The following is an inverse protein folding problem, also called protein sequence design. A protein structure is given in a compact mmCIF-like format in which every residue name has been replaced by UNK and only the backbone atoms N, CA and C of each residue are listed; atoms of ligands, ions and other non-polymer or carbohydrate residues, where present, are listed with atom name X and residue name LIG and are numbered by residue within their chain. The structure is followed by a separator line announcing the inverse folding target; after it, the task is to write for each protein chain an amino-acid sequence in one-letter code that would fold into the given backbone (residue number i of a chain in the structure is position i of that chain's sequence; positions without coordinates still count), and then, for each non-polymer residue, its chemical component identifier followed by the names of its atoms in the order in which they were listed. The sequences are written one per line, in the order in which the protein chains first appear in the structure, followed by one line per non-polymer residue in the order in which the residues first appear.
data_IF_860600075662
#
_entry.id   IF_860600075662
#
_cell.length_a   1.000
_cell.length_b   1.000
_cell.length_c   1.000
_cell.angle_alpha   90.00
_cell.angle_beta   90.00
_cell.angle_gamma   90.00
#
_symmetry.space_group_name_H-M   'P 1'
#
loop_
_entity.id
_entity.type
_entity.pdbx_description
1 polymer ?
#
# COMPACT_ATOMS: atom_id res chain seq x y z
N UNK A 1 3.93 9.79 20.84
CA UNK A 1 3.87 8.78 21.56
C UNK A 1 2.80 7.46 21.84
N UNK A 2 3.67 6.37 21.47
CA UNK A 2 2.58 5.12 21.09
C UNK A 2 1.83 5.08 22.14
N UNK A 3 0.32 4.82 21.67
CA UNK A 3 -0.75 4.80 22.26
C UNK A 3 -0.37 3.44 22.55
N UNK A 4 -0.04 3.09 23.88
CA UNK A 4 -0.20 1.28 24.84
C UNK A 4 -1.73 1.05 25.16
N UNK A 5 -2.25 0.32 23.78
CA UNK A 5 -3.55 -0.31 24.18
C UNK A 5 -3.36 -1.51 24.96
N UNK A 6 -3.66 -1.68 26.03
CA UNK A 6 -3.70 -2.46 27.14
C UNK A 6 -4.91 -3.35 27.08
N UNK A 7 -5.13 -4.04 26.89
CA UNK A 7 -5.90 -5.58 26.44
C UNK A 7 -6.47 -6.05 27.74
N UNK A 8 -7.61 -6.38 28.06
CA UNK A 8 -8.43 -6.94 29.79
C UNK A 8 -7.00 -7.67 29.88
N UNK A 9 -6.43 -7.93 31.00
CA UNK A 9 -5.23 -9.20 31.31
C UNK A 9 -6.83 -10.10 31.87
N UNK A 10 -6.58 -11.48 31.14
CA UNK A 10 -7.44 -12.89 30.98
C UNK A 10 -8.45 -13.34 30.04
N UNK A 11 -8.50 -11.97 28.75
CA UNK A 11 -8.70 -12.75 27.84
C UNK A 11 -7.70 -12.82 26.49
N UNK A 12 -7.97 -14.05 25.86
CA UNK A 12 -7.14 -14.65 24.97
C UNK A 12 -7.36 -13.36 23.54
N UNK A 13 -6.34 -12.93 22.98
CA UNK A 13 -6.08 -12.05 22.23
C UNK A 13 -6.71 -12.56 20.87
N UNK A 14 -7.84 -12.47 20.37
CA UNK A 14 -9.05 -12.65 18.77
C UNK A 14 -8.13 -12.03 18.02
N UNK A 15 -8.18 -12.75 17.02
CA UNK A 15 -8.03 -12.29 15.67
C UNK A 15 -8.11 -11.20 14.88
N UNK A 16 -9.73 -11.01 15.35
CA UNK A 16 -10.55 -9.52 15.02
C UNK A 16 -9.98 -8.55 15.60
N UNK A 17 -9.14 -8.43 17.40
CA UNK A 17 -8.69 -7.52 18.03
C UNK A 17 -7.67 -7.18 17.27
N UNK A 18 -6.36 -8.51 17.34
CA UNK A 18 -5.50 -8.49 16.34
C UNK A 18 -5.38 -7.54 15.41
N UNK A 19 -6.03 -7.97 14.54
CA UNK A 19 -6.28 -6.88 13.19
C UNK A 19 -6.28 -5.61 13.35
N UNK A 20 -7.77 -5.22 14.04
CA UNK A 20 -8.17 -4.00 14.33
C UNK A 20 -6.72 -3.18 14.94
N UNK A 21 -6.09 -3.60 16.30
CA UNK A 21 -5.19 -2.94 17.07
C UNK A 21 -4.08 -2.76 16.02
N UNK A 22 -3.33 -4.07 14.68
CA UNK A 22 -2.28 -3.58 14.20
C UNK A 22 -2.66 -2.58 12.98
N UNK A 23 -4.20 -2.80 12.57
CA UNK A 23 -4.41 -1.21 11.46
C UNK A 23 -4.35 -0.04 11.94
N UNK A 24 -5.13 -0.09 13.48
CA UNK A 24 -5.03 1.37 14.18
C UNK A 24 -3.42 1.95 14.43
N UNK A 25 -2.37 1.12 14.63
CA UNK A 25 -0.79 1.32 14.71
C UNK A 25 -0.45 2.24 13.87
N UNK A 26 -1.29 2.00 11.77
CA UNK A 26 -0.63 2.77 10.94
C UNK A 26 -0.90 3.78 10.56
N UNK A 27 0.20 4.70 10.52
CA UNK A 27 -0.11 6.41 10.44
C UNK A 27 -0.38 6.48 8.67
N UNK A 28 -0.38 5.68 8.36
CA UNK A 28 -1.11 6.19 6.80
C UNK A 28 -2.53 5.69 6.35
N UNK A 29 -3.23 6.35 5.92
CA UNK A 29 -4.63 6.15 5.83
C UNK A 29 -4.69 4.88 4.09
N UNK A 30 -3.66 5.14 3.66
CA UNK A 30 -3.41 4.15 2.54
C UNK A 30 -2.88 2.94 2.49
N UNK A 31 -2.10 3.14 3.47
CA UNK A 31 -1.70 1.57 4.08
C UNK A 31 -2.49 0.96 4.76
N UNK A 32 -3.14 1.67 6.15
CA UNK A 32 -4.66 1.07 6.63
C UNK A 32 -5.33 0.54 5.29
N UNK A 33 -5.84 1.70 4.53
CA UNK A 33 -7.03 0.90 3.13
C UNK A 33 -6.40 -0.31 3.01
N UNK A 34 -5.06 -0.79 2.37
CA UNK A 34 -4.76 -1.23 1.66
C UNK A 34 -4.05 -2.49 2.42
N UNK A 35 -3.97 -2.62 3.15
CA UNK A 35 -3.48 -3.46 4.20
C UNK A 35 -4.79 -4.04 5.07
N UNK A 36 -5.52 -3.06 5.45
CA UNK A 36 -7.22 -3.78 6.02
C UNK A 36 -8.05 -4.93 4.83
N UNK A 37 -7.72 -5.07 3.46
CA UNK A 37 -8.78 -5.45 2.60
C UNK A 37 -7.75 -7.20 3.09
N UNK A 38 -6.31 -6.88 3.14
CA UNK A 38 -5.86 -8.27 3.29
C UNK A 38 -5.97 -9.41 4.57
N UNK A 39 -5.76 -8.26 5.52
CA UNK A 39 -5.74 -8.24 7.22
C UNK A 39 -7.46 -8.67 7.13
N UNK A 40 -8.31 -8.17 6.70
CA UNK A 40 -9.98 -7.79 7.65
C UNK A 40 -10.32 -9.37 6.83
N UNK A 41 -9.97 -9.52 5.28
CA UNK A 41 -10.81 -10.91 4.96
C UNK A 41 -10.37 -11.81 5.53
N UNK A 42 -8.87 -12.29 5.78
CA UNK A 42 -8.52 -13.44 6.61
C UNK A 42 -8.96 -13.58 7.97
N UNK A 43 -8.97 -12.03 8.68
CA UNK A 43 -9.70 -12.68 9.87
C UNK A 43 -11.29 -12.98 10.39
N UNK A 44 -11.54 -12.38 8.94
CA UNK A 44 -12.80 -13.18 8.60
C UNK A 44 -12.73 -14.66 8.49
N UNK A 45 -12.32 -14.66 7.54
CA UNK A 45 -11.92 -16.18 7.21
C UNK A 45 -11.49 -17.20 8.52
N UNK A 46 -10.64 -17.11 9.05
CA UNK A 46 -10.50 -17.80 10.16
C UNK A 46 -11.38 -17.98 11.21
N UNK A 47 -12.39 -16.81 11.73
CA UNK A 47 -12.88 -16.41 12.60
C UNK A 47 -12.44 -16.05 13.67
N UNK A 48 -13.73 -14.21 13.45
CA UNK A 48 -12.77 -13.03 14.23
C UNK A 48 -13.07 -13.06 15.92
N UNK A 49 -13.87 -14.15 16.27
CA UNK A 49 -13.83 -14.60 17.87
C UNK A 49 -12.74 -15.77 18.54
N UNK A 50 -11.94 -16.15 17.27
CA UNK A 50 -11.30 -17.55 18.05
C UNK A 50 -9.74 -16.63 17.89
N UNK A 51 -9.44 -17.13 19.37
CA UNK A 51 -8.07 -17.15 19.85
C UNK A 51 -6.56 -17.07 18.80
N UNK A 52 -6.08 -15.66 18.71
CA UNK A 52 -4.92 -16.02 18.07
C UNK A 52 -4.13 -16.56 17.91
N UNK A 53 -3.68 -17.15 19.37
CA UNK A 53 -2.38 -18.49 19.55
C UNK A 53 -3.00 -19.65 19.02
N UNK A 54 -4.52 -20.04 19.13
CA UNK A 54 -4.76 -21.36 18.84
C UNK A 54 -5.08 -21.37 17.10
N UNK A 55 -4.66 -20.70 16.09
CA UNK A 55 -5.04 -20.98 15.16
C UNK A 55 -3.01 -21.35 14.04
N UNK A 56 -3.30 -21.97 13.54
CA UNK A 56 -1.94 -22.56 12.86
C UNK A 56 -1.72 -21.61 11.56
N UNK A 57 -0.39 -22.26 11.42
CA UNK A 57 0.11 -21.20 9.98
C UNK A 57 -0.14 -21.70 8.90
N UNK A 58 -0.60 -23.13 8.43
CA UNK A 58 -1.55 -23.69 7.41
C UNK A 58 -2.86 -23.21 7.28
N UNK A 59 -3.35 -22.47 8.40
CA UNK A 59 -5.01 -22.04 8.15
C UNK A 59 -4.63 -20.43 7.71
N UNK A 60 -3.65 -20.03 7.79
CA UNK A 60 -3.34 -18.61 7.09
C UNK A 60 -3.02 -18.51 5.53
N UNK A 61 -1.98 -19.68 5.55
CA UNK A 61 -1.62 -20.06 4.12
C UNK A 61 -2.91 -20.57 3.63
N UNK A 62 -4.19 -21.13 4.09
CA UNK A 62 -5.27 -21.53 2.80
C UNK A 62 -6.01 -20.78 3.08
N UNK A 63 -6.34 -20.04 3.80
CA UNK A 63 -7.28 -18.29 3.48
C UNK A 63 -6.19 -17.45 2.81
N UNK A 64 -5.18 -17.44 2.55
CA UNK A 64 -4.38 -16.68 1.28
C UNK A 64 -4.89 -17.46 0.09
N UNK A 65 -4.87 -18.54 -0.26
CA UNK A 65 -4.75 -19.23 -1.32
C UNK A 65 -6.59 -19.03 -1.81
N UNK A 66 -7.28 -19.47 -0.74
CA UNK A 66 -8.54 -19.60 -1.05
C UNK A 66 -9.03 -18.31 -1.45
N UNK A 67 -8.71 -17.09 -0.74
CA UNK A 67 -9.51 -15.93 -1.33
C UNK A 67 -8.52 -15.31 -2.34
N UNK A 68 -7.58 -15.52 -2.58
CA UNK A 68 -6.18 -14.71 -4.23
C UNK A 68 -5.36 -15.57 -4.68
N UNK A 69 -5.66 -17.22 -4.26
CA UNK A 69 -4.60 -18.43 -5.28
C UNK A 69 -4.78 -18.08 -6.62
N UNK A 70 -5.64 -17.41 -7.07
CA UNK A 70 -5.83 -17.25 -8.62
C UNK A 70 -6.03 -15.87 -8.39
N UNK A 71 -5.59 -14.74 -8.37
CA UNK A 71 -6.01 -13.19 -8.13
C UNK A 71 -3.89 -13.20 -8.96
N UNK A 72 -4.08 -12.07 -9.56
CA UNK A 72 -3.37 -11.27 -10.16
C UNK A 72 -2.22 -11.58 -9.19
N UNK A 73 -0.82 -11.50 -9.50
CA UNK A 73 0.58 -11.60 -9.15
C UNK A 73 0.94 -10.66 -8.07
N UNK A 74 0.44 -9.33 -8.75
CA UNK A 74 0.23 -7.93 -7.32
C UNK A 74 -0.30 -8.23 -6.73
N UNK A 75 -1.89 -8.21 -6.62
CA UNK A 75 -2.31 -8.40 -5.73
C UNK A 75 -1.95 -9.59 -4.77
N UNK A 76 -2.18 -10.97 -5.14
CA UNK A 76 -1.30 -11.96 -4.07
C UNK A 76 -0.39 -11.49 -3.00
N UNK A 77 0.32 -10.86 -3.94
CA UNK A 77 1.81 -9.91 -2.88
C UNK A 77 1.38 -9.33 -1.99
N UNK A 78 0.62 -8.04 -2.71
CA UNK A 78 0.19 -7.07 -1.92
C UNK A 78 -0.70 -7.74 -0.80
N UNK A 79 -1.55 -8.64 -0.95
CA UNK A 79 -2.32 -9.38 0.37
C UNK A 79 -1.64 -10.41 1.40
N UNK A 80 -0.93 -11.01 0.76
CA UNK A 80 0.52 -11.50 1.09
C UNK A 80 1.28 -10.77 2.38
N UNK A 81 1.37 -9.68 1.62
CA UNK A 81 2.28 -8.54 2.81
C UNK A 81 1.75 -8.11 3.84
N UNK A 82 0.57 -7.60 3.57
CA UNK A 82 -0.73 -7.03 4.39
C UNK A 82 -0.58 -8.07 6.07
N UNK A 83 -1.13 -9.70 5.01
CA UNK A 83 -1.40 -10.34 6.44
C UNK A 83 0.10 -10.60 7.18
N UNK A 84 1.28 -10.68 6.20
CA UNK A 84 2.54 -10.99 7.02
C UNK A 84 3.24 -9.71 7.87
N UNK A 85 2.66 -8.73 7.27
CA UNK A 85 3.20 -7.58 7.94
C UNK A 85 2.17 -7.69 9.87
N UNK A 86 1.06 -7.90 9.42
CA UNK A 86 0.28 -8.22 10.68
C UNK A 86 0.86 -9.15 11.77
N UNK A 87 1.40 -9.92 11.34
CA UNK A 87 1.25 -11.46 12.32
C UNK A 87 2.70 -11.00 12.53
N UNK A 88 3.53 -10.66 11.73
CA UNK A 88 5.01 -10.13 12.09
C UNK A 88 5.06 -9.06 13.10
N UNK A 89 3.65 -7.55 13.21
CA UNK A 89 3.71 -6.93 14.25
C UNK A 89 2.92 -7.27 15.65
N UNK A 90 2.49 -8.66 15.53
CA UNK A 90 1.93 -9.11 16.67
C UNK A 90 3.02 -10.11 17.49
N UNK A 91 3.63 -10.52 16.59
CA UNK A 91 5.04 -11.48 17.30
C UNK A 91 5.94 -10.33 18.02
N UNK A 92 6.26 -9.41 17.33
CA UNK A 92 6.50 -8.19 17.74
C UNK A 92 6.60 -7.44 19.12
N UNK A 93 5.53 -7.80 19.51
CA UNK A 93 4.60 -7.62 20.28
C UNK A 93 4.39 -8.64 21.68
N UNK A 94 4.92 -9.46 20.63
CA UNK A 94 4.40 -11.02 22.69
C UNK A 94 4.04 -11.56 22.23
N UNK A 95 2.94 -11.57 21.25
CA UNK A 95 2.12 -12.38 21.33
C UNK A 95 1.79 -13.38 20.27
N UNK A 96 1.47 -14.56 21.02
CA UNK A 96 1.86 -16.05 20.53
C UNK A 96 0.47 -15.68 19.39
N UNK A 97 0.77 -16.74 18.16
CA UNK A 97 -0.01 -16.27 17.15
C UNK A 97 0.79 -17.14 16.27
N UNK A 98 0.26 -17.77 14.77
CA UNK A 98 0.55 -18.09 13.38
C UNK A 98 1.47 -17.30 13.02
N UNK A 99 2.57 -17.65 11.45
CA UNK A 99 3.14 -17.29 10.81
C UNK A 99 2.60 -17.23 9.49
N UNK A 100 2.83 -16.63 8.38
CA UNK A 100 2.65 -17.10 6.67
C UNK A 100 3.50 -17.84 6.33
N UNK A 101 2.92 -19.28 5.89
CA UNK A 101 3.67 -20.15 6.07
C UNK A 101 4.41 -20.10 4.89
N UNK A 102 5.68 -21.22 5.03
CA UNK A 102 7.14 -20.59 3.64
C UNK A 102 6.33 -21.84 2.71
N UNK A 103 5.32 -22.10 2.15
CA UNK A 103 5.18 -22.41 1.08
C UNK A 103 4.24 -21.98 0.10
N UNK A 104 3.14 -20.47 1.20
CA UNK A 104 2.51 -19.28 0.70
C UNK A 104 3.22 -18.55 0.49
N UNK A 105 4.42 -18.76 -1.04
CA UNK A 105 5.17 -18.05 -1.02
C UNK A 105 5.08 -16.54 -1.84
N UNK A 106 5.98 -15.25 -1.73
CA UNK A 106 6.01 -14.64 -2.37
C UNK A 106 5.94 -14.56 -3.83
N UNK A 107 5.32 -14.45 -4.89
CA UNK A 107 5.45 -14.85 -6.30
C UNK A 107 6.35 -13.69 -6.92
N UNK A 108 6.99 -13.73 -8.30
CA UNK A 108 7.68 -13.18 -8.84
C UNK A 108 7.18 -12.43 -9.81
N UNK A 109 7.08 -10.54 -9.67
CA UNK A 109 6.10 -9.79 -10.46
C UNK A 109 6.29 -10.15 -11.85
N UNK A 110 5.58 -10.19 -13.26
CA UNK A 110 5.51 -10.36 -14.03
C UNK A 110 6.04 -8.86 -14.67
N UNK A 111 6.85 -8.77 -15.43
CA UNK A 111 7.34 -7.05 -15.63
C UNK A 111 6.27 -7.05 -16.43
N UNK A 112 6.08 -5.52 -16.14
CA UNK A 112 4.89 -4.50 -16.89
C UNK A 112 4.97 -4.56 -18.52
N UNK A 113 3.89 -4.64 -18.83
CA UNK A 113 3.61 -4.89 -20.29
C UNK A 113 2.62 -2.96 -20.59
N UNK A 114 2.81 -1.95 -19.81
CA UNK A 114 2.35 -1.20 -19.80
C UNK A 114 3.31 -0.55 -20.89
N UNK A 115 2.65 -0.27 -22.15
CA UNK A 115 3.49 0.72 -23.30
C UNK A 115 3.54 2.14 -22.53
N UNK A 116 5.05 2.23 -23.14
CA UNK A 116 5.94 3.65 -22.68
C UNK A 116 5.51 4.47 -23.87
N UNK A 117 4.84 5.78 -23.32
CA UNK A 117 4.06 6.71 -24.81
C UNK A 117 5.57 7.51 -25.18
N UNK A 118 5.39 7.74 -26.51
CA UNK A 118 6.64 8.38 -27.24
C UNK A 118 6.24 9.45 -27.38
N UNK A 119 7.74 10.59 -27.80
CA UNK A 119 7.09 12.16 -27.57
C UNK A 119 6.22 12.50 -28.63
N UNK A 120 6.38 12.20 -29.89
CA UNK A 120 5.85 12.14 -31.03
C UNK A 120 4.17 11.93 -30.48
N UNK A 121 3.48 11.08 -29.95
CA UNK A 121 2.36 10.21 -29.30
C UNK A 121 2.01 11.52 -28.42
N UNK A 122 2.72 12.19 -27.34
CA UNK A 122 2.28 12.92 -26.48
C UNK A 122 2.16 14.63 -27.09
N UNK A 123 3.23 14.85 -28.09
CA UNK A 123 3.18 15.99 -29.19
C UNK A 123 1.34 15.84 -29.77
N UNK A 124 1.19 15.06 -29.92
CA UNK A 124 -0.08 14.49 -30.72
C UNK A 124 -1.47 14.67 -30.07
N UNK A 125 -0.95 14.24 -28.82
CA UNK A 125 -2.36 14.29 -27.88
C UNK A 125 -2.09 15.70 -27.24
N UNK A 126 -1.42 16.66 -27.35
CA UNK A 126 -1.39 18.08 -27.10
C UNK A 126 -1.75 19.21 -28.09
N UNK A 127 -1.48 18.58 -29.49
CA UNK A 127 -1.89 19.45 -30.28
C UNK A 127 -3.66 19.44 -30.45
N UNK A 128 -4.39 18.62 -30.20
CA UNK A 128 -5.96 18.25 -30.03
C UNK A 128 -6.66 19.87 -29.72
N UNK A 129 -7.43 19.84 -30.57
CA UNK A 129 -8.14 21.45 -30.17
C UNK A 129 -9.24 21.36 -28.96
N UNK A 130 -9.48 20.28 -29.56
CA UNK A 130 -11.11 19.51 -28.68
C UNK A 130 -10.37 19.53 -26.78
N UNK A 131 -9.08 19.28 -26.74
CA UNK A 131 -8.82 19.07 -25.25
C UNK A 131 -8.32 20.65 -24.48
N UNK A 132 -9.09 20.65 -23.21
CA UNK A 132 -8.56 22.14 -22.95
C UNK A 132 -7.49 22.13 -22.22
N UNK A 133 -7.06 23.45 -22.23
CA UNK A 133 -5.20 23.72 -21.50
C UNK A 133 -4.84 23.29 -20.44
N UNK A 134 -5.46 23.07 -19.56
CA UNK A 134 -5.12 22.42 -18.34
C UNK A 134 -5.06 20.91 -18.46
N UNK A 135 -5.84 20.00 -19.18
CA UNK A 135 -5.22 18.89 -19.51
C UNK A 135 -3.74 18.32 -20.28
N UNK A 136 -3.94 19.39 -21.48
CA UNK A 136 -2.69 19.52 -22.56
C UNK A 136 -1.39 20.15 -21.03
N UNK A 137 -1.38 20.37 -20.37
CA UNK A 137 -0.67 20.88 -19.42
C UNK A 137 0.13 19.47 -18.38
N UNK A 138 -1.39 19.33 -17.53
CA UNK A 138 -1.14 18.23 -16.84
C UNK A 138 -0.21 17.08 -17.76
N UNK A 139 -0.23 16.63 -19.12
CA UNK A 139 0.28 15.55 -19.66
C UNK A 139 1.87 16.02 -20.36
N UNK A 140 1.83 17.12 -20.47
CA UNK A 140 3.07 18.10 -20.48
C UNK A 140 4.41 17.70 -19.56
N UNK A 141 3.69 17.74 -17.88
CA UNK A 141 4.05 18.49 -16.92
C UNK A 141 4.53 16.72 -16.60
N UNK A 142 3.62 15.57 -16.59
CA UNK A 142 3.89 14.10 -16.40
C UNK A 142 5.12 14.08 -17.50
N UNK A 143 4.72 14.26 -18.59
CA UNK A 143 5.88 13.36 -19.72
C UNK A 143 7.42 14.23 -19.73
N UNK A 144 7.46 15.56 -19.19
CA UNK A 144 8.51 15.85 -19.48
C UNK A 144 9.55 16.17 -17.86
N UNK A 145 8.53 16.02 -16.35
CA UNK A 145 9.00 15.81 -15.30
C UNK A 145 9.71 14.29 -15.11
N UNK A 146 8.39 13.38 -15.66
CA UNK A 146 8.51 12.27 -15.00
C UNK A 146 8.10 11.67 -13.76
N UNK A 147 7.44 13.15 -13.31
CA UNK A 147 6.31 13.61 -11.76
C UNK A 147 5.25 12.40 -11.69
N UNK A 148 5.28 12.02 -10.32
CA UNK A 148 3.93 11.21 -10.12
C UNK A 148 2.05 11.97 -10.34
N UNK A 149 1.51 11.76 -10.77
CA UNK A 149 0.08 12.34 -11.27
C UNK A 149 -0.44 13.40 -9.29
N UNK A 150 -0.17 12.16 -8.60
CA UNK A 150 -0.33 13.60 -7.36
C UNK A 150 0.83 14.66 -6.84
N UNK A 151 2.12 14.63 -7.45
CA UNK A 151 2.79 15.26 -7.26
C UNK A 151 2.60 16.62 -8.55
N UNK A 152 2.14 16.42 -9.49
CA UNK A 152 1.44 16.91 -10.35
C UNK A 152 0.60 17.84 -10.00
N UNK A 153 -0.55 17.03 -9.29
CA UNK A 153 -1.86 17.89 -8.87
C UNK A 153 -1.68 18.44 -7.85
N UNK A 154 -0.75 18.52 -7.10
CA UNK A 154 -0.31 19.48 -5.71
C UNK A 154 0.57 20.47 -5.79
N UNK A 155 0.77 20.85 -7.08
CA UNK A 155 1.79 21.77 -6.93
C UNK A 155 0.65 23.00 -7.09
N UNK A 156 1.19 24.29 -6.60
CA UNK A 156 1.10 25.32 -5.74
C UNK A 156 0.95 26.00 -7.25
N UNK A 157 0.44 27.49 -7.84
CA UNK A 157 1.15 28.42 -9.10
C UNK A 157 1.92 29.28 -7.98
N UNK A 158 1.63 29.69 -6.75
CA UNK A 158 2.72 30.58 -6.10
C UNK A 158 3.89 30.11 -5.66
N UNK A 159 3.87 28.92 -5.75
CA UNK A 159 5.53 28.14 -5.53
C UNK A 159 6.32 27.33 -6.84
N UNK A 160 5.98 28.42 -7.88
CA UNK A 160 6.62 27.71 -9.28
C UNK A 160 8.06 28.82 -9.12
N UNK A 161 8.99 28.67 -9.10
CA UNK A 161 10.57 29.42 -9.47
C UNK A 161 10.79 29.51 -10.62
N UNK A 162 10.00 30.36 -11.60
CA UNK A 162 9.94 30.33 -13.29
C UNK A 162 11.78 31.10 -13.52
N UNK A 163 12.18 31.61 -12.43
CA UNK A 163 13.39 32.06 -12.68
C UNK A 163 14.59 30.75 -12.62
N UNK A 164 14.61 29.83 -11.72
CA UNK A 164 15.16 28.68 -11.55
C UNK A 164 14.02 27.10 -12.05
N UNK A 165 13.27 27.35 -12.68
CA UNK A 165 12.50 26.46 -13.70
C UNK A 165 12.15 25.40 -12.86
N UNK A 166 11.72 25.68 -11.50
CA UNK A 166 11.23 24.38 -11.06
C UNK A 166 10.18 24.77 -10.08
N UNK A 167 9.68 23.33 -9.40
CA UNK A 167 8.82 23.81 -8.06
C UNK A 167 8.76 22.64 -7.16
N UNK A 168 8.84 22.59 -6.01
CA UNK A 168 8.80 21.99 -5.00
C UNK A 168 7.34 21.16 -5.25
N UNK A 169 8.01 19.82 -4.66
CA UNK A 169 6.65 18.93 -4.68
C UNK A 169 6.42 17.91 -3.57
N UNK A 170 5.61 17.59 -2.88
CA UNK A 170 5.23 16.44 -1.73
C UNK A 170 5.66 15.16 -2.61
N UNK A 171 6.85 14.44 -2.62
CA UNK A 171 7.11 13.30 -2.80
C UNK A 171 6.94 12.30 -2.43
N UNK A 172 5.87 11.03 -2.51
CA UNK A 172 5.94 10.04 -1.57
C UNK A 172 7.42 9.28 -1.91
N UNK A 173 7.84 8.90 -0.93
CA UNK A 173 8.91 8.09 -0.70
C UNK A 173 10.39 9.33 -1.22
N UNK A 174 10.15 10.30 -0.55
CA UNK A 174 11.27 11.36 -0.80
C UNK A 174 11.89 11.15 0.93
N UNK A 175 12.91 10.87 0.51
CA UNK A 175 13.61 11.10 1.95
C UNK A 175 13.78 12.73 2.23
N UNK A 176 13.61 13.18 2.84
CA UNK A 176 14.13 14.48 3.56
C UNK A 176 15.74 14.42 3.42
N UNK A 177 16.22 15.50 2.46
CA UNK A 177 17.27 15.08 2.42
C UNK A 177 17.61 16.53 3.36
N UNK A 178 18.18 16.24 4.51
CA UNK A 178 18.58 16.75 5.19
C UNK A 178 20.24 18.03 4.80
N UNK A 179 19.08 19.37 4.41
CA UNK A 179 20.44 20.27 4.31
C UNK A 179 21.99 19.95 4.57
N UNK A 180 23.00 19.63 4.34
CA UNK A 180 24.14 19.89 4.47
C UNK A 180 24.66 21.42 4.27
#
# INVERSE_FOLDING_TARGET
MPTVVQLPAGKALTVRAAADVFLDSLGNPNTVRNYGIGVGKTAERIGEGWPLASVADDEIGEALELLWGTAPVNTWNARRAGVLSWLGWCRERGFEGPAVPAWAKRLAAPDSDTPARSKMAIDRLIARREVHLREKTLWRMLYETSGRVEEILGVNIEELDFAGRRCPVKAKGARTKARR
#
